data_IF_785579581994
#
_entry.id   IF_785579581994
#
_cell.length_a   1.000
_cell.length_b   1.000
_cell.length_c   1.000
_cell.angle_alpha   90.00
_cell.angle_beta   90.00
_cell.angle_gamma   90.00
#
_symmetry.space_group_name_H-M   'P 1'
#
loop_
_entity.id
_entity.type
_entity.pdbx_description
1 polymer ?
#
# COMPACT_ATOMS: atom_id res chain seq x y z
N UNK A 1 15.23 51.44 -20.48
CA UNK A 1 15.93 50.66 -19.57
C UNK A 1 15.42 49.41 -19.26
N UNK A 2 16.20 48.23 -19.70
CA UNK A 2 15.55 46.99 -19.35
C UNK A 2 15.84 47.03 -17.84
N UNK A 3 14.86 46.41 -17.11
CA UNK A 3 14.87 45.61 -16.35
C UNK A 3 14.19 44.41 -16.51
N UNK A 4 15.10 43.40 -16.25
CA UNK A 4 15.15 41.50 -16.30
C UNK A 4 14.47 41.57 -14.61
N UNK A 5 13.42 40.13 -15.47
CA UNK A 5 12.97 39.05 -14.54
C UNK A 5 13.76 39.05 -13.25
N UNK A 6 12.56 39.08 -12.30
CA UNK A 6 12.53 38.30 -10.85
C UNK A 6 10.93 37.19 -10.90
N UNK A 7 11.58 36.20 -11.79
CA UNK A 7 10.57 34.91 -11.77
C UNK A 7 10.69 34.30 -10.46
N UNK A 8 9.59 34.58 -9.30
CA UNK A 8 10.13 33.49 -8.14
C UNK A 8 9.42 32.65 -8.44
N UNK A 9 10.21 31.83 -8.49
CA UNK A 9 10.12 30.10 -8.27
C UNK A 9 9.55 29.65 -6.99
N UNK A 10 8.22 29.71 -6.86
CA UNK A 10 7.80 29.24 -5.80
C UNK A 10 7.51 27.78 -5.65
N UNK A 11 8.73 27.02 -5.46
CA UNK A 11 8.75 26.14 -4.99
C UNK A 11 7.96 25.64 -3.72
N UNK A 12 7.02 25.64 -3.34
CA UNK A 12 6.27 25.49 -2.31
C UNK A 12 6.29 24.06 -1.84
N UNK A 13 6.50 23.55 -0.51
CA UNK A 13 6.80 22.23 -0.31
C UNK A 13 5.34 21.97 -0.70
N UNK A 14 5.72 20.73 -1.64
CA UNK A 14 4.88 19.71 -1.74
C UNK A 14 4.09 18.66 -1.00
N UNK A 15 3.41 19.52 -0.03
CA UNK A 15 3.13 18.40 1.23
C UNK A 15 2.51 17.17 0.44
N UNK A 16 3.46 16.07 0.46
CA UNK A 16 3.37 14.97 0.60
C UNK A 16 2.42 14.51 1.00
N UNK A 17 0.98 14.51 0.76
CA UNK A 17 -0.28 13.86 1.66
C UNK A 17 0.71 12.55 1.41
N UNK A 18 0.47 11.82 2.77
CA UNK A 18 1.05 10.67 2.86
C UNK A 18 -0.28 9.73 2.39
N UNK A 19 0.18 9.27 1.69
CA UNK A 19 -1.33 8.71 1.00
C UNK A 19 -1.65 7.06 1.74
N UNK A 20 -2.45 6.72 1.71
CA UNK A 20 -2.92 5.32 2.69
C UNK A 20 -3.03 4.50 1.55
N UNK A 21 -2.21 2.63 1.07
CA UNK A 21 -2.32 1.64 0.61
C UNK A 21 -3.19 0.38 0.76
N UNK A 22 -3.86 -0.35 0.17
CA UNK A 22 -4.53 -1.36 1.02
C UNK A 22 -3.67 -2.33 -0.11
N UNK A 23 -2.90 -3.19 0.49
CA UNK A 23 -2.39 -4.63 0.24
C UNK A 23 -2.93 -5.98 -0.09
N UNK A 24 -3.86 -6.24 -1.29
CA UNK A 24 -4.76 -7.07 -1.24
C UNK A 24 -3.78 -8.47 -1.97
N UNK A 25 -3.96 -9.20 -0.82
CA UNK A 25 -3.39 -10.83 -1.01
C UNK A 25 -4.46 -11.99 -1.03
N UNK A 26 -4.53 -12.95 -1.25
CA UNK A 26 -5.20 -14.92 -1.40
C UNK A 26 -5.12 -14.92 -0.16
N UNK A 27 -5.75 -15.17 0.62
CA UNK A 27 -5.95 -16.02 2.01
C UNK A 27 -6.80 -17.56 2.21
N UNK A 28 -5.79 -18.11 2.84
CA UNK A 28 -6.64 -19.93 2.89
C UNK A 28 -6.82 -19.90 4.00
N UNK A 29 -6.62 -19.18 5.59
CA UNK A 29 -6.92 -19.51 6.60
C UNK A 29 -6.70 -20.08 7.52
N UNK A 30 -5.85 -21.47 7.08
CA UNK A 30 -5.35 -23.07 7.55
C UNK A 30 -3.76 -23.32 7.31
N UNK A 31 -3.36 -22.18 7.07
CA UNK A 31 -1.55 -22.52 6.51
C UNK A 31 -0.12 -21.43 7.05
N UNK A 32 0.70 -21.88 7.42
CA UNK A 32 1.72 -21.07 7.32
C UNK A 32 2.23 -19.88 6.46
N UNK A 33 1.90 -20.40 4.79
CA UNK A 33 1.64 -19.65 3.83
C UNK A 33 1.00 -18.16 4.37
N UNK A 34 -0.32 -17.88 4.88
CA UNK A 34 -1.17 -17.06 5.43
C UNK A 34 0.19 -15.89 6.69
N UNK A 35 0.57 -16.51 7.07
CA UNK A 35 1.49 -15.35 8.45
C UNK A 35 2.71 -15.21 7.08
N UNK A 36 3.11 -15.91 6.56
CA UNK A 36 4.17 -15.43 5.55
C UNK A 36 3.43 -14.43 4.56
N UNK A 37 2.27 -14.34 4.27
CA UNK A 37 1.93 -13.28 3.25
C UNK A 37 1.01 -12.13 3.66
N UNK A 38 1.08 -12.16 5.59
CA UNK A 38 0.82 -11.00 6.29
C UNK A 38 2.31 -10.39 6.45
N UNK A 39 3.05 -11.15 6.21
CA UNK A 39 4.59 -10.37 7.34
C UNK A 39 5.61 -10.15 5.25
N UNK A 40 4.81 -10.53 4.63
CA UNK A 40 5.04 -10.08 3.14
C UNK A 40 4.36 -8.93 2.81
N UNK A 41 3.24 -8.24 3.07
CA UNK A 41 2.38 -7.46 2.90
C UNK A 41 3.48 -5.76 3.56
N UNK A 42 3.53 -6.41 5.32
CA UNK A 42 4.18 -5.58 6.15
C UNK A 42 5.23 -4.91 5.37
N UNK A 43 6.18 -6.24 5.13
CA UNK A 43 7.23 -5.86 4.16
C UNK A 43 7.27 -4.37 2.79
N UNK A 44 6.46 -5.07 2.19
CA UNK A 44 6.13 -4.27 1.29
C UNK A 44 5.40 -2.95 1.51
N UNK A 45 4.39 -2.77 2.62
CA UNK A 45 4.52 -1.43 3.30
C UNK A 45 5.43 -0.70 3.49
N UNK A 46 6.89 -0.66 4.33
CA UNK A 46 8.12 -0.37 4.65
C UNK A 46 8.42 -0.06 3.76
N UNK A 47 8.71 -1.14 2.16
CA UNK A 47 9.23 -0.89 1.14
C UNK A 47 9.01 0.48 0.69
N UNK A 48 7.32 0.73 0.70
CA UNK A 48 6.97 2.10 0.33
C UNK A 48 6.69 3.46 1.39
N UNK A 49 7.69 3.37 2.16
CA UNK A 49 7.49 4.23 3.77
C UNK A 49 6.44 4.26 4.47
N UNK A 50 5.11 3.33 4.10
CA UNK A 50 4.65 3.03 5.39
C UNK A 50 4.37 2.22 6.44
N UNK A 51 3.60 2.50 7.61
CA UNK A 51 3.62 1.28 8.42
C UNK A 51 1.99 0.90 8.05
N UNK A 52 1.96 -0.48 8.73
CA UNK A 52 0.72 -1.35 9.00
C UNK A 52 0.88 -1.43 10.31
N UNK A 53 -0.52 -0.98 10.95
CA UNK A 53 -0.64 -1.25 12.26
C UNK A 53 -1.54 -2.90 12.65
N UNK A 54 -1.34 -3.66 13.32
CA UNK A 54 -1.16 -4.95 13.80
C UNK A 54 -3.18 -5.24 13.62
N UNK A 55 -4.35 -3.86 14.01
CA UNK A 55 -5.57 -4.20 13.55
C UNK A 55 -6.18 -3.86 11.78
N UNK A 56 -5.21 -3.52 11.38
CA UNK A 56 -5.13 -3.27 9.74
C UNK A 56 -4.51 -4.33 8.74
N UNK A 57 -3.76 -5.66 9.82
CA UNK A 57 -3.28 -6.75 8.98
C UNK A 57 -4.35 -7.27 8.60
N UNK A 58 -4.44 -8.30 7.79
CA UNK A 58 -5.22 -9.61 7.21
C UNK A 58 -7.09 -8.70 7.40
N UNK A 59 -7.44 -8.14 6.68
CA UNK A 59 -8.88 -7.14 7.40
C UNK A 59 -9.39 -8.08 5.87
N UNK A 60 -10.17 -8.13 6.83
CA UNK A 60 -11.53 -9.16 5.60
C UNK A 60 -12.16 -8.69 4.24
N UNK A 61 -11.56 -8.62 3.27
CA UNK A 61 -11.65 -7.69 2.15
C UNK A 61 -13.73 -8.86 1.75
N UNK A 62 -14.65 -7.47 1.85
CA UNK A 62 -15.89 -7.70 1.37
C UNK A 62 -16.26 -8.14 -0.43
N UNK A 63 -15.07 -8.33 -1.10
CA UNK A 63 -15.55 -9.04 -2.38
C UNK A 63 -14.23 -10.37 -2.87
N UNK A 64 -14.61 -10.77 -4.03
CA UNK A 64 -14.58 -11.89 -4.68
C UNK A 64 -12.82 -11.73 -5.29
N UNK A 65 -12.20 -12.45 -5.10
CA UNK A 65 -10.49 -12.26 -5.17
C UNK A 65 -9.82 -11.41 -4.76
N UNK A 66 -8.50 -12.01 -3.76
CA UNK A 66 -8.09 -11.10 -2.66
C UNK A 66 -9.07 -10.84 -1.61
N UNK A 67 -9.67 -12.08 -0.51
CA UNK A 67 -10.36 -12.52 0.47
C UNK A 67 -9.45 -11.49 1.72
N UNK A 68 -8.03 -11.15 1.29
CA UNK A 68 -7.82 -9.89 2.97
C UNK A 68 -6.85 -9.27 1.84
N UNK A 69 -7.11 -8.04 2.86
CA UNK A 69 -5.92 -6.75 2.83
C UNK A 69 -5.17 -6.75 3.82
N UNK A 70 -4.37 -5.83 3.64
CA UNK A 70 -3.54 -5.09 4.92
C UNK A 70 -3.14 -3.48 4.68
N UNK A 71 -3.76 -2.87 5.06
CA UNK A 71 -3.96 -1.37 5.07
C UNK A 71 -2.81 -0.85 5.35
N UNK A 72 -1.66 0.04 4.51
CA UNK A 72 -0.74 0.87 4.95
C UNK A 72 -0.77 2.10 4.88
N UNK A 73 -0.30 2.30 6.28
CA UNK A 73 -0.77 4.06 6.44
C UNK A 73 0.55 4.69 5.99
N UNK A 74 0.47 6.27 5.93
CA UNK A 74 1.66 6.97 5.36
C UNK A 74 3.02 6.79 4.18
N UNK A 75 2.04 6.12 3.29
CA UNK A 75 3.16 5.73 2.25
C UNK A 75 3.15 6.92 1.49
N UNK A 76 4.42 7.07 0.82
CA UNK A 76 4.95 7.85 -0.34
C UNK A 76 4.29 7.88 -1.26
N UNK A 77 3.95 9.70 -1.22
CA UNK A 77 3.04 9.82 -2.25
C UNK A 77 2.92 9.93 -3.56
N UNK A 78 4.35 9.49 -3.89
CA UNK A 78 4.67 8.87 -5.00
C UNK A 78 4.04 7.44 -5.37
N UNK A 79 3.80 6.75 -4.52
CA UNK A 79 3.42 5.75 -4.89
C UNK A 79 2.60 5.19 -5.37
N UNK A 80 2.25 4.36 -6.84
CA UNK A 80 1.45 4.16 -7.76
C UNK A 80 0.83 2.84 -7.24
N UNK A 81 -0.32 2.52 -7.92
CA UNK A 81 -0.61 1.28 -7.51
C UNK A 81 -0.12 0.40 -8.68
N UNK A 82 0.40 -0.27 -8.02
CA UNK A 82 0.84 -1.73 -8.69
C UNK A 82 0.34 -3.70 -8.60
N UNK A 83 0.88 -4.52 -9.20
CA UNK A 83 0.44 -5.58 -8.74
C UNK A 83 1.85 -6.19 -8.95
N UNK A 84 2.11 -7.00 -8.17
CA UNK A 84 3.22 -8.41 -8.12
C UNK A 84 2.78 -9.06 -7.58
N UNK A 85 3.36 -10.50 -8.42
CA UNK A 85 3.53 -11.78 -8.08
C UNK A 85 4.60 -12.08 -7.34
N UNK A 86 4.56 -12.61 -5.94
CA UNK A 86 5.97 -13.26 -5.21
C UNK A 86 5.69 -14.55 -5.26
N UNK A 87 7.11 -15.52 -5.63
CA UNK A 87 6.78 -16.86 -5.39
C UNK A 87 7.99 -17.31 -3.94
N UNK A 88 7.14 -18.25 -3.48
CA UNK A 88 7.78 -18.39 -2.18
C UNK A 88 7.27 -20.27 -2.63
N UNK A 89 8.44 -20.81 -2.52
CA UNK A 89 8.87 -21.96 -3.28
C UNK A 89 7.96 -22.38 -4.37
N UNK A 90 7.38 -23.23 -4.44
CA UNK A 90 6.30 -23.47 -6.05
C UNK A 90 5.24 -22.79 -6.40
N UNK A 91 5.00 -21.69 -5.24
CA UNK A 91 3.64 -21.23 -5.32
C UNK A 91 3.86 -19.50 -5.66
N UNK A 92 2.88 -19.43 -6.69
CA UNK A 92 3.02 -17.88 -6.89
C UNK A 92 1.80 -16.91 -6.40
N UNK A 93 2.02 -16.18 -5.56
CA UNK A 93 1.34 -15.48 -4.45
C UNK A 93 0.97 -14.13 -5.35
N UNK A 94 -0.21 -13.93 -5.50
CA UNK A 94 -0.71 -12.63 -6.33
C UNK A 94 -1.07 -11.22 -5.13
N UNK A 95 -0.14 -10.51 -5.28
CA UNK A 95 -0.57 -9.11 -4.84
C UNK A 95 -0.85 -7.74 -5.23
N UNK A 96 -2.17 -7.38 -4.62
CA UNK A 96 -2.16 -5.93 -5.61
C UNK A 96 -2.17 -4.81 -4.51
N UNK A 97 -1.70 -3.67 -5.23
CA UNK A 97 -1.43 -2.38 -4.30
C UNK A 97 -2.00 -1.52 -4.78
N UNK A 98 -3.17 -0.87 -4.22
CA UNK A 98 -4.11 -0.03 -4.41
C UNK A 98 -4.13 1.48 -3.37
N UNK A 99 -3.32 2.66 -3.95
CA UNK A 99 -3.16 3.18 -2.89
C UNK A 99 -4.33 4.86 -3.18
N UNK A 100 -5.13 5.28 -1.94
CA UNK A 100 -6.23 5.80 -2.07
C UNK A 100 -6.27 6.50 -0.51
N UNK A 101 -7.66 6.46 -0.31
CA UNK A 101 -8.12 7.06 0.62
C UNK A 101 -8.99 5.64 1.32
N UNK A 102 -8.48 4.89 2.78
CA UNK A 102 -9.12 4.25 3.35
C UNK A 102 -9.86 3.88 4.65
N UNK A 103 -10.95 3.73 4.40
CA UNK A 103 -11.28 3.65 6.27
C UNK A 103 -10.37 2.86 7.55
N UNK A 104 -10.58 2.77 8.53
CA UNK A 104 -9.69 2.01 9.25
C UNK A 104 -10.14 0.83 9.47
N UNK A 105 -9.69 0.10 9.56
CA UNK A 105 -9.96 -1.45 9.58
C UNK A 105 -10.97 -1.74 7.84
N UNK A 106 -10.62 -1.03 6.85
CA UNK A 106 -11.53 -1.42 5.88
C UNK A 106 -10.49 -1.69 4.55
N UNK A 107 -10.94 -2.48 3.83
CA UNK A 107 -10.26 -2.75 2.60
C UNK A 107 -11.06 -2.04 1.56
N UNK A 108 -11.89 -1.32 1.41
CA UNK A 108 -12.91 -0.58 0.90
C UNK A 108 -12.25 1.15 0.24
N UNK A 109 -11.58 1.76 -0.27
CA UNK A 109 -11.74 3.36 -0.75
C UNK A 109 -13.34 3.65 -0.51
#
# INVERSE_FOLDING_TARGET
MRFSVLAIFAAGPLLAVAKDCAIFYQWSGTSNLDVWRDLKAVAMCEDIGGHIANSELAVKNRGSYSNRCAVCRHARGSTKDYDRTIRQGNTNLPYSVRCGYYQQNQCYA
#
